data_IF_493344416388
#
_entry.id   IF_493344416388
#
_cell.length_a   1.000
_cell.length_b   1.000
_cell.length_c   1.000
_cell.angle_alpha   90.00
_cell.angle_beta   90.00
_cell.angle_gamma   90.00
#
_symmetry.space_group_name_H-M   'P 1'
#
loop_
_entity.id
_entity.type
_entity.pdbx_description
1 polymer ?
#
# COMPACT_ATOMS: atom_id res chain seq x y z
N UNK A 1 10.89 -19.49 18.07
CA UNK A 1 9.69 -20.14 18.50
C UNK A 1 8.44 -19.29 17.69
N UNK A 2 7.65 -19.18 16.67
CA UNK A 2 7.15 -18.36 16.83
C UNK A 2 5.75 -18.72 17.38
N UNK A 3 5.24 -18.20 17.96
CA UNK A 3 4.16 -18.03 18.39
C UNK A 3 3.10 -17.74 16.85
N UNK A 4 2.11 -18.82 16.75
CA UNK A 4 1.21 -17.84 15.72
C UNK A 4 -0.13 -17.34 16.34
N UNK A 5 -0.24 -16.03 15.84
CA UNK A 5 -1.49 -15.28 16.59
C UNK A 5 -2.07 -16.39 16.44
N UNK A 6 -3.27 -16.27 17.30
CA UNK A 6 -4.59 -16.63 17.03
C UNK A 6 -5.50 -16.44 16.25
N UNK A 7 -6.64 -17.01 15.94
CA UNK A 7 -8.03 -16.64 15.20
C UNK A 7 -8.25 -14.95 15.30
N UNK A 8 -8.72 -13.75 14.77
CA UNK A 8 -8.64 -12.90 15.48
C UNK A 8 -10.22 -12.78 15.86
N UNK A 9 -10.38 -12.23 17.05
CA UNK A 9 -11.30 -12.12 17.75
C UNK A 9 -12.67 -12.42 16.83
N UNK A 10 -13.80 -13.14 17.51
CA UNK A 10 -15.17 -13.17 17.05
C UNK A 10 -16.20 -12.02 16.84
N UNK A 11 -15.70 -11.00 18.06
CA UNK A 11 -16.11 -9.62 18.12
C UNK A 11 -16.01 -8.45 16.95
N UNK A 12 -14.97 -8.41 16.54
CA UNK A 12 -13.71 -7.74 16.28
C UNK A 12 -14.77 -6.84 15.05
N UNK A 13 -15.84 -7.29 14.28
CA UNK A 13 -16.64 -6.19 13.53
C UNK A 13 -17.71 -5.86 14.15
N UNK A 14 -18.13 -6.02 15.56
CA UNK A 14 -18.85 -5.38 16.34
C UNK A 14 -18.34 -4.01 17.39
N UNK A 15 -16.94 -4.66 17.49
CA UNK A 15 -16.50 -3.16 17.62
C UNK A 15 -15.80 -1.61 17.40
N UNK A 16 -16.55 -0.82 18.47
CA UNK A 16 -16.58 0.54 17.92
C UNK A 16 -14.87 1.17 17.91
N UNK A 17 -14.48 0.82 16.80
CA UNK A 17 -12.51 1.47 17.14
C UNK A 17 -12.88 2.55 16.86
N UNK A 18 -11.98 3.46 18.34
CA UNK A 18 -11.63 4.94 18.27
C UNK A 18 -11.06 6.05 17.29
N UNK A 19 -12.00 6.70 17.21
CA UNK A 19 -11.58 8.01 15.96
C UNK A 19 -10.50 8.89 16.91
N UNK A 20 -9.03 8.50 16.57
CA UNK A 20 -8.14 9.57 17.30
C UNK A 20 -7.96 10.47 16.45
N UNK A 21 -7.49 11.89 16.81
CA UNK A 21 -7.01 12.59 16.04
C UNK A 21 -5.24 12.94 15.89
N UNK A 22 -4.22 13.27 15.31
CA UNK A 22 -3.10 12.78 15.56
C UNK A 22 -2.60 14.38 14.90
N UNK A 23 -1.59 14.44 15.77
CA UNK A 23 -1.01 16.21 15.32
C UNK A 23 0.10 15.57 14.21
N UNK A 24 0.40 16.62 13.07
CA UNK A 24 1.61 16.13 11.99
C UNK A 24 2.87 16.80 12.43
N UNK A 25 4.27 16.97 11.73
CA UNK A 25 3.60 16.47 10.30
C UNK A 25 3.47 14.82 9.74
N UNK A 26 2.66 15.08 8.59
CA UNK A 26 2.66 13.34 8.19
C UNK A 26 3.12 13.60 6.80
N UNK A 27 3.87 12.78 6.39
CA UNK A 27 4.81 12.62 5.07
C UNK A 27 3.92 11.49 4.08
N UNK A 28 4.08 11.82 3.11
CA UNK A 28 3.12 10.93 1.36
C UNK A 28 3.71 11.27 0.59
N UNK A 29 4.49 10.07 -0.51
CA UNK A 29 5.01 10.34 -1.37
C UNK A 29 3.88 9.28 -2.51
N UNK A 30 3.29 10.40 -3.54
CA UNK A 30 2.40 10.13 -4.77
C UNK A 30 3.01 10.64 -5.84
N UNK A 31 1.83 9.89 -6.60
CA UNK A 31 2.84 9.68 -8.19
C UNK A 31 2.19 11.40 -8.82
N UNK A 32 3.45 11.91 -9.23
CA UNK A 32 3.32 13.06 -9.69
C UNK A 32 1.95 13.95 -10.42
N UNK A 33 1.35 12.97 -10.91
CA UNK A 33 -0.05 12.88 -11.99
C UNK A 33 -1.68 13.01 -11.23
N UNK A 34 -1.24 13.17 -9.50
CA UNK A 34 -1.85 12.78 -8.57
C UNK A 34 -1.78 14.38 -7.54
N UNK A 35 -2.62 14.68 -6.90
CA UNK A 35 -2.78 15.83 -6.18
C UNK A 35 -2.42 15.07 -4.91
N UNK A 36 -1.39 16.18 -4.03
CA UNK A 36 -0.86 15.38 -2.55
C UNK A 36 -2.17 15.21 -1.40
N UNK A 37 -3.47 15.58 -1.68
CA UNK A 37 -4.77 15.03 -1.42
C UNK A 37 -5.68 13.93 -1.39
N UNK A 38 -5.01 13.42 -2.87
CA UNK A 38 -5.68 12.77 -3.79
C UNK A 38 -5.96 11.11 -2.44
N UNK A 39 -7.37 11.07 -2.68
CA UNK A 39 -8.25 9.67 -1.52
C UNK A 39 -8.41 8.54 -2.54
N UNK A 40 -7.66 7.18 -2.75
CA UNK A 40 -7.31 6.16 -3.29
C UNK A 40 -8.77 5.31 -3.48
N UNK A 41 -9.87 4.80 -4.63
CA UNK A 41 -10.77 3.87 -4.34
C UNK A 41 -10.62 2.74 -5.23
N UNK A 42 -9.67 1.85 -5.28
CA UNK A 42 -8.87 0.89 -5.94
C UNK A 42 -10.00 -0.43 -5.30
N UNK A 43 -9.57 -0.44 -4.28
CA UNK A 43 -9.89 -1.69 -3.29
C UNK A 43 -8.96 -2.66 -3.16
N UNK A 44 -7.95 -2.16 -3.64
CA UNK A 44 -6.51 -3.05 -3.94
C UNK A 44 -5.65 -2.84 -3.07
N UNK A 45 -5.64 -2.24 -2.38
CA UNK A 45 -4.96 -2.36 -0.72
C UNK A 45 -4.91 -2.52 0.56
N UNK A 46 -4.31 -3.03 1.33
CA UNK A 46 -4.32 -3.58 2.90
C UNK A 46 -5.93 -3.00 3.67
N UNK A 47 -5.87 -1.56 3.55
CA UNK A 47 -7.02 -1.25 4.38
C UNK A 47 -7.90 -0.32 3.13
N UNK A 48 -8.07 -0.49 1.92
CA UNK A 48 -9.19 0.55 1.14
C UNK A 48 -10.36 -0.56 1.72
N UNK A 49 -11.22 0.18 1.40
CA UNK A 49 -12.79 -0.03 1.80
C UNK A 49 -13.01 -1.09 0.58
N UNK A 50 -13.55 -2.46 0.51
CA UNK A 50 -13.62 -3.31 -0.29
C UNK A 50 -14.59 -3.08 -1.34
N UNK A 51 -15.75 -2.12 -0.81
CA UNK A 51 -16.75 -1.67 -1.70
C UNK A 51 -16.40 -0.21 -2.73
N UNK A 52 -15.23 0.27 -1.82
CA UNK A 52 -14.94 1.24 -2.77
C UNK A 52 -15.76 2.95 -2.39
N UNK A 53 -16.52 2.78 -1.35
CA UNK A 53 -17.37 3.82 -1.31
C UNK A 53 -16.81 5.20 -0.30
N UNK A 54 -15.11 4.47 0.12
CA UNK A 54 -14.79 5.76 0.79
C UNK A 54 -13.29 5.53 -0.05
N UNK A 55 -13.04 7.01 -0.02
CA UNK A 55 -11.29 6.77 -0.60
C UNK A 55 -10.87 7.02 0.93
N UNK A 56 -9.20 6.30 0.70
CA UNK A 56 -8.25 5.86 1.88
C UNK A 56 -7.14 6.63 1.42
N UNK A 57 -6.38 7.08 1.85
CA UNK A 57 -4.90 7.71 1.90
C UNK A 57 -3.92 7.18 2.96
N UNK A 58 -2.99 6.70 2.83
CA UNK A 58 -1.89 6.25 3.09
C UNK A 58 -0.76 7.62 3.30
N UNK A 59 -0.39 7.82 4.57
CA UNK A 59 0.62 8.62 4.88
C UNK A 59 1.32 8.13 6.19
N UNK A 60 2.58 8.53 6.47
CA UNK A 60 3.52 8.05 7.80
C UNK A 60 4.08 9.49 8.77
N UNK A 61 4.17 8.74 9.53
CA UNK A 61 5.04 9.98 10.60
C UNK A 61 6.85 10.42 10.03
N UNK A 62 7.40 9.61 9.21
CA UNK A 62 8.53 10.16 8.63
C UNK A 62 8.53 9.24 7.13
N UNK A 63 9.81 9.85 6.67
CA UNK A 63 10.59 9.72 5.54
C UNK A 63 10.39 8.48 4.77
N UNK A 64 11.05 7.55 6.26
CA UNK A 64 11.02 5.87 6.06
C UNK A 64 10.20 5.18 6.06
N UNK A 65 9.14 5.46 6.72
CA UNK A 65 7.69 5.39 6.54
C UNK A 65 6.78 5.50 5.48
N UNK A 66 7.20 6.76 4.84
CA UNK A 66 6.56 6.75 3.23
C UNK A 66 7.25 6.07 2.43
N UNK A 67 8.24 5.58 2.56
CA UNK A 67 8.98 5.86 1.62
C UNK A 67 9.23 3.84 1.51
N UNK A 68 8.57 3.22 2.78
CA UNK A 68 8.65 1.71 2.54
C UNK A 68 6.82 1.24 2.15
N UNK A 69 5.70 2.41 2.38
CA UNK A 69 4.80 1.97 1.44
C UNK A 69 4.69 2.38 0.96
N UNK A 70 5.38 3.05 -0.52
CA UNK A 70 5.77 3.46 -2.29
C UNK A 70 5.83 1.89 -1.83
N UNK A 71 7.52 2.05 -1.64
CA UNK A 71 8.04 0.71 -2.23
C UNK A 71 8.46 -0.76 -1.60
N UNK A 72 7.70 -0.65 -0.28
CA UNK A 72 7.77 -2.38 0.31
C UNK A 72 6.59 -3.09 -0.21
N UNK A 73 5.88 -2.51 -0.73
CA UNK A 73 4.71 -3.35 -1.75
C UNK A 73 4.63 -4.43 -1.78
N UNK A 74 5.96 -4.71 -2.72
CA UNK A 74 6.26 -6.01 -3.60
C UNK A 74 7.67 -6.23 -3.31
N UNK A 75 8.17 -6.77 -2.55
CA UNK A 75 9.76 -7.43 -2.27
C UNK A 75 10.39 -7.81 -3.20
N UNK A 76 9.63 -8.16 -4.50
CA UNK A 76 10.31 -8.89 -5.45
C UNK A 76 10.32 -7.72 -7.06
N UNK A 77 9.48 -6.62 -6.10
CA UNK A 77 9.37 -5.46 -7.43
C UNK A 77 10.98 -4.82 -7.66
N UNK A 78 11.81 -5.40 -8.55
CA UNK A 78 12.52 -4.46 -8.97
C UNK A 78 12.08 -3.00 -9.75
N UNK A 79 12.16 -1.94 -9.37
CA UNK A 79 11.50 -1.01 -10.08
C UNK A 79 12.74 -1.02 -11.03
N UNK A 80 12.42 -0.03 -11.69
CA UNK A 80 13.26 0.03 -13.53
C UNK A 80 14.66 0.60 -13.28
N UNK A 81 14.67 1.58 -12.06
CA UNK A 81 15.82 2.41 -11.28
C UNK A 81 16.81 1.40 -10.35
N UNK A 82 16.80 0.20 -10.03
CA UNK A 82 17.10 -0.46 -9.16
C UNK A 82 17.97 -1.95 -9.52
N UNK A 83 18.48 -1.80 -10.78
CA UNK A 83 19.55 -3.12 -11.19
C UNK A 83 20.60 -3.24 -10.59
N UNK A 84 20.65 -3.98 -9.81
CA UNK A 84 22.06 -3.88 -9.00
C UNK A 84 21.78 -5.51 -8.69
N UNK A 85 22.68 -6.37 -9.30
CA UNK A 85 23.39 -7.68 -9.01
C UNK A 85 22.38 -8.46 -8.36
N UNK A 86 21.48 -8.51 -8.00
CA UNK A 86 20.72 -9.67 -6.94
C UNK A 86 19.32 -10.12 -7.41
N UNK A 87 18.49 -8.90 -8.62
CA UNK A 87 17.42 -10.02 -9.36
C UNK A 87 17.76 -11.09 -9.84
N UNK A 88 18.12 -12.32 -9.53
CA UNK A 88 17.90 -13.76 -10.45
C UNK A 88 16.40 -13.52 -10.84
N UNK A 89 16.48 -13.74 -12.69
CA UNK A 89 14.87 -13.48 -13.19
C UNK A 89 14.08 -15.07 -12.73
N UNK A 90 13.02 -15.52 -11.70
CA UNK A 90 12.50 -16.39 -12.09
C UNK A 90 12.29 -16.91 -13.69
N UNK A 91 12.62 -18.14 -13.87
CA UNK A 91 12.31 -18.46 -15.41
C UNK A 91 11.00 -18.34 -15.72
N UNK A 92 10.98 -17.93 -16.36
CA UNK A 92 9.47 -17.92 -17.29
C UNK A 92 8.08 -18.02 -16.05
N UNK A 93 7.68 -16.36 -15.64
CA UNK A 93 6.38 -16.34 -16.19
C UNK A 93 6.07 -14.98 -16.64
N UNK A 94 5.48 -15.55 -18.01
CA UNK A 94 5.13 -14.07 -18.98
C UNK A 94 3.67 -13.80 -18.18
N UNK A 95 3.47 -12.55 -17.22
CA UNK A 95 2.13 -11.81 -17.02
C UNK A 95 2.83 -10.54 -17.99
N UNK A 96 1.78 -10.97 -19.00
CA UNK A 96 1.05 -10.18 -20.16
C UNK A 96 0.46 -9.11 -19.57
N UNK A 97 0.84 -7.65 -19.66
CA UNK A 97 -0.04 -6.50 -19.98
C UNK A 97 -0.45 -6.01 -18.64
N UNK A 98 -0.46 -5.23 -18.12
CA UNK A 98 -1.66 -3.92 -17.07
C UNK A 98 -0.82 -3.36 -16.08
N UNK A 99 0.70 -3.47 -15.58
CA UNK A 99 1.28 -2.44 -14.31
C UNK A 99 1.90 -1.16 -15.17
N UNK A 100 1.19 -0.83 -16.21
CA UNK A 100 0.99 0.47 -16.67
C UNK A 100 -0.26 0.89 -17.36
N UNK A 101 -1.49 0.87 -16.25
CA UNK A 101 -3.01 1.68 -16.28
C UNK A 101 -2.38 2.74 -15.33
N UNK A 102 -1.96 4.55 -15.80
CA UNK A 102 -2.57 5.12 -17.17
C UNK A 102 -3.75 4.53 -17.14
N UNK A 103 -4.99 4.90 -16.72
CA UNK A 103 -6.49 4.84 -17.18
C UNK A 103 -7.19 4.52 -16.05
N UNK A 104 -8.22 5.90 -15.57
CA UNK A 104 -8.93 5.79 -14.48
C UNK A 104 -9.33 7.39 -14.20
N UNK A 105 -10.16 7.82 -14.81
CA UNK A 105 -10.78 9.13 -14.23
C UNK A 105 -10.70 9.60 -12.88
#
# INVERSE_FOLDING_TARGET
>A
MTEALGPPPRDLNERELPIVSLEGPWLRLHAAGREPGYFGRTSLNRFDDPEGEFGVLYSAEDAFGAFIEVYGRDPGFCGNDVCGEFCQPPSQTRYSRDVLGINGY
#
